data_IF_129169169134
#
_entry.id   IF_129169169134
#
_cell.length_a   1.000
_cell.length_b   1.000
_cell.length_c   1.000
_cell.angle_alpha   90.00
_cell.angle_beta   90.00
_cell.angle_gamma   90.00
#
_symmetry.space_group_name_H-M   'P 1'
#
loop_
_entity.id
_entity.type
_entity.pdbx_description
1 polymer ?
#
# COMPACT_ATOMS: atom_id res chain seq x y z
N UNK A 1 -8.27 -25.75 -6.42
CA UNK A 1 -6.98 -25.13 -7.16
C UNK A 1 -8.28 -24.51 -8.12
N UNK A 2 -8.51 -23.51 -8.21
CA UNK A 2 -9.55 -22.53 -9.79
C UNK A 2 -8.79 -21.73 -10.36
N UNK A 3 -9.62 -21.77 -11.65
CA UNK A 3 -9.44 -20.25 -12.74
C UNK A 3 -10.27 -19.33 -11.79
N UNK A 4 -10.85 -19.53 -11.28
CA UNK A 4 -12.05 -18.53 -10.77
C UNK A 4 -11.72 -18.15 -8.99
N UNK A 5 -11.21 -16.75 -9.54
CA UNK A 5 -10.65 -15.85 -7.75
C UNK A 5 -11.71 -16.05 -6.92
N UNK A 6 -13.27 -16.48 -7.52
CA UNK A 6 -14.16 -16.60 -5.76
C UNK A 6 -13.60 -17.76 -5.10
N UNK A 7 -12.52 -18.31 -5.15
CA UNK A 7 -12.33 -19.60 -4.54
C UNK A 7 -11.28 -19.10 -3.27
N UNK A 8 -10.77 -17.66 -3.18
CA UNK A 8 -9.69 -16.94 -2.40
C UNK A 8 -10.55 -16.40 -1.13
N UNK A 9 -10.19 -16.89 0.16
CA UNK A 9 -10.60 -16.80 1.49
C UNK A 9 -9.45 -15.88 2.45
N UNK A 10 -8.42 -16.15 1.97
CA UNK A 10 -7.37 -15.16 2.56
C UNK A 10 -6.08 -14.80 1.77
N UNK A 11 -5.71 -13.74 1.65
CA UNK A 11 -4.57 -13.42 0.89
C UNK A 11 -3.67 -12.78 1.77
N UNK A 12 -2.09 -13.52 1.92
CA UNK A 12 -0.79 -12.58 2.75
C UNK A 12 -0.30 -12.04 1.74
N UNK A 13 0.30 -11.06 2.63
CA UNK A 13 0.68 -9.75 1.92
C UNK A 13 2.44 -9.68 2.64
N UNK A 14 3.36 -9.05 2.24
CA UNK A 14 4.67 -8.67 3.02
C UNK A 14 4.46 -7.31 3.49
N UNK A 15 4.80 -6.75 4.19
CA UNK A 15 4.86 -5.19 4.85
C UNK A 15 5.78 -4.24 3.63
N UNK A 16 6.90 -5.24 2.95
CA UNK A 16 8.32 -4.62 1.93
C UNK A 16 6.51 -4.09 0.50
N UNK A 17 6.04 -5.48 0.01
CA UNK A 17 4.83 -5.58 -1.10
C UNK A 17 4.25 -4.13 -0.82
N UNK A 18 3.51 -4.24 0.17
CA UNK A 18 2.53 -3.31 0.70
C UNK A 18 3.50 -1.78 0.73
N UNK A 19 4.16 -1.32 1.41
CA UNK A 19 4.44 -0.42 1.53
C UNK A 19 4.81 0.22 0.09
N UNK A 20 5.87 -0.40 -0.36
CA UNK A 20 6.17 0.11 -2.23
C UNK A 20 5.14 0.36 -2.86
N UNK A 21 3.96 -0.49 -2.67
CA UNK A 21 3.01 -0.48 -3.45
C UNK A 21 2.26 0.85 -3.21
N UNK A 22 2.27 1.68 -1.96
CA UNK A 22 1.47 2.89 -1.58
C UNK A 22 2.25 4.22 -2.05
N UNK A 23 3.85 3.75 -1.57
CA UNK A 23 4.62 4.85 -2.18
C UNK A 23 5.04 4.80 -3.83
N UNK A 24 4.54 4.28 -4.36
CA UNK A 24 4.78 3.93 -6.20
C UNK A 24 3.05 5.19 -6.39
N UNK A 25 1.91 4.59 -5.51
CA UNK A 25 0.87 4.94 -6.00
C UNK A 25 0.43 6.67 -5.46
N UNK A 26 1.26 6.98 -4.34
CA UNK A 26 1.57 8.04 -3.84
C UNK A 26 2.63 9.13 -4.83
N UNK A 27 3.18 8.98 -5.73
CA UNK A 27 4.42 9.64 -6.66
C UNK A 27 3.66 9.60 -8.60
N UNK A 28 2.82 9.75 -8.71
CA UNK A 28 2.20 10.28 -10.01
C UNK A 28 2.56 9.31 -10.88
N UNK A 29 2.69 8.18 -10.53
CA UNK A 29 3.54 6.46 -11.31
C UNK A 29 2.70 6.26 -11.98
N UNK A 30 3.64 5.07 -12.66
CA UNK A 30 2.36 3.53 -12.95
C UNK A 30 1.92 2.82 -12.06
N UNK A 31 1.00 2.75 -12.08
CA UNK A 31 -0.04 2.23 -11.60
C UNK A 31 0.45 0.59 -11.25
N UNK A 32 -0.02 0.90 -9.38
CA UNK A 32 1.14 -0.12 -8.87
C UNK A 32 -0.29 -0.88 -7.67
N UNK A 33 -0.22 -2.18 -7.58
CA UNK A 33 -1.34 -3.42 -7.48
C UNK A 33 -0.60 -4.21 -6.50
N UNK A 34 -1.29 -4.85 -5.32
CA UNK A 34 -1.20 -6.55 -5.09
C UNK A 34 -1.95 -7.36 -5.76
N UNK A 35 -0.84 -8.50 -6.69
CA UNK A 35 -1.47 -9.62 -7.45
C UNK A 35 -1.05 -10.34 -7.15
N UNK A 36 -2.72 -11.55 -6.76
CA UNK A 36 -2.53 -13.23 -6.88
C UNK A 36 -2.61 -13.45 -8.26
N UNK A 37 -1.91 -14.49 -9.15
CA UNK A 37 -2.57 -15.29 -9.84
C UNK A 37 -2.74 -16.45 -9.81
N UNK A 38 -4.02 -16.81 -11.06
CA UNK A 38 -4.45 -18.15 -11.09
C UNK A 38 -3.05 -19.59 -10.93
N UNK A 39 -3.28 -20.52 -10.62
CA UNK A 39 -4.71 -21.36 -10.31
C UNK A 39 -5.13 -20.50 -8.59
N UNK A 40 -6.18 -20.22 -8.41
CA UNK A 40 -6.01 -19.95 -7.47
C UNK A 40 -6.75 -20.79 -6.19
N UNK A 41 -6.56 -20.67 -4.81
CA UNK A 41 -6.73 -21.63 -3.99
C UNK A 41 -7.40 -20.68 -2.78
N UNK A 42 -8.03 -21.30 -1.65
CA UNK A 42 -8.45 -20.62 -0.61
C UNK A 42 -7.02 -19.48 0.05
N UNK A 43 -6.08 -19.89 0.26
CA UNK A 43 -5.10 -18.67 0.65
C UNK A 43 -4.29 -18.76 -0.15
N UNK A 44 -4.20 -17.31 -0.59
CA UNK A 44 -3.03 -17.17 -2.05
C UNK A 44 -2.20 -16.04 -0.98
N UNK A 45 -1.08 -16.25 -1.91
CA UNK A 45 0.12 -14.60 -1.88
C UNK A 45 -0.38 -13.33 -2.65
N UNK A 46 -0.31 -12.36 -2.65
CA UNK A 46 -0.80 -11.70 -3.42
C UNK A 46 1.11 -10.52 -3.21
N UNK A 47 1.48 -10.60 -4.65
CA UNK A 47 2.78 -9.42 -4.47
C UNK A 47 2.72 -8.26 -5.16
N UNK A 48 3.48 -7.69 -5.31
CA UNK A 48 3.89 -6.17 -5.80
C UNK A 48 3.64 -6.35 -7.18
N UNK A 49 3.37 -5.60 -7.98
CA UNK A 49 3.17 -5.92 -9.81
C UNK A 49 2.38 -4.37 -9.76
N UNK A 50 3.35 -3.89 -11.24
CA UNK A 50 3.12 -2.55 -11.87
C UNK A 50 2.35 -3.34 -13.14
N UNK A 51 1.01 -2.65 -13.56
CA UNK A 51 -0.10 -2.84 -14.35
C UNK A 51 0.48 -2.31 -15.35
N UNK A 52 0.59 -3.08 -16.31
CA UNK A 52 0.46 -3.14 -17.96
C UNK A 52 -0.74 -3.44 -18.70
N UNK A 53 -0.56 -3.69 -19.88
CA UNK A 53 -2.21 -2.98 -20.48
C UNK A 53 -2.93 -4.36 -20.88
N UNK A 54 -2.14 -5.79 -20.36
CA UNK A 54 -2.54 -6.76 -21.40
C UNK A 54 -2.56 -8.00 -19.74
N UNK A 55 -2.91 -7.53 -19.04
CA UNK A 55 -2.87 -8.20 -17.41
C UNK A 55 -4.21 -8.07 -16.68
N UNK A 56 -5.11 -8.33 -17.69
CA UNK A 56 -6.71 -8.35 -17.42
C UNK A 56 -6.97 -10.28 -17.03
N UNK A 57 -6.24 -10.87 -16.48
CA UNK A 57 -6.31 -12.58 -16.02
C UNK A 57 -6.26 -12.34 -14.63
N UNK A 58 -5.39 -11.63 -14.22
CA UNK A 58 -5.48 -11.83 -12.40
C UNK A 58 -6.27 -10.78 -11.65
N UNK A 59 -6.42 -11.46 -10.04
CA UNK A 59 -6.69 -10.61 -9.58
C UNK A 59 -5.72 -9.90 -8.68
N UNK A 60 -6.42 -7.83 -8.96
CA UNK A 60 -5.50 -7.02 -8.69
C UNK A 60 -5.84 -6.38 -7.33
N UNK A 61 -5.72 -6.27 -6.29
CA UNK A 61 -6.02 -5.40 -5.34
C UNK A 61 -5.22 -4.19 -5.19
N UNK A 62 -5.67 -3.10 -5.11
CA UNK A 62 -5.28 -1.85 -4.71
C UNK A 62 -4.85 -1.63 -3.24
N UNK A 63 -3.66 -1.40 -3.09
CA UNK A 63 -2.71 -1.43 -1.49
C UNK A 63 -3.65 -0.32 -0.12
N UNK A 64 -4.24 0.28 -1.10
CA UNK A 64 -5.19 1.74 -0.07
C UNK A 64 -6.52 0.68 0.28
N UNK A 65 -6.98 -0.24 -0.52
CA UNK A 65 -7.94 -0.86 0.14
C UNK A 65 -8.05 -1.97 1.06
N UNK A 66 -6.49 -2.00 1.81
CA UNK A 66 -5.87 -3.22 2.57
C UNK A 66 -5.43 -2.26 3.65
N UNK A 67 -6.19 -1.05 3.87
CA UNK A 67 -6.00 0.24 4.94
C UNK A 67 -7.15 0.80 5.48
N UNK A 68 -7.56 1.29 6.34
CA UNK A 68 -8.74 1.78 7.34
C UNK A 68 -8.41 3.18 6.45
N UNK A 69 -9.65 3.50 6.74
CA UNK A 69 -9.71 5.33 6.57
C UNK A 69 -9.32 6.13 7.16
N UNK A 70 -9.06 5.34 8.66
CA UNK A 70 -8.21 6.61 9.67
C UNK A 70 -6.29 6.63 8.98
N UNK A 71 -5.90 5.57 8.09
CA UNK A 71 -4.63 5.73 7.50
C UNK A 71 -3.81 7.00 7.27
N UNK A 72 -2.78 7.08 7.75
CA UNK A 72 -2.09 8.73 7.52
C UNK A 72 -1.72 8.70 5.98
N UNK A 73 -1.89 9.68 5.38
CA UNK A 73 -1.18 9.61 4.05
C UNK A 73 0.12 9.70 3.92
N UNK A 74 0.42 9.33 2.43
CA UNK A 74 1.89 9.28 2.49
C UNK A 74 2.71 10.79 2.11
N UNK A 75 3.12 11.51 3.31
CA UNK A 75 3.78 12.84 3.37
C UNK A 75 4.50 12.80 1.78
N UNK A 76 4.37 14.22 1.01
CA UNK A 76 4.97 14.76 0.15
C UNK A 76 5.86 15.73 0.51
N UNK A 77 6.79 15.82 -0.67
CA UNK A 77 7.55 16.65 -0.25
C UNK A 77 7.45 18.32 -0.20
N UNK A 78 5.72 18.61 -0.55
CA UNK A 78 5.59 19.74 -0.17
C UNK A 78 4.82 19.60 0.70
N UNK A 79 3.95 19.14 1.17
CA UNK A 79 3.37 18.99 2.55
C UNK A 79 4.27 19.11 3.76
N UNK A 80 5.68 18.20 3.75
CA UNK A 80 6.82 18.15 4.69
C UNK A 80 7.41 19.58 4.83
N UNK A 81 7.41 20.38 3.25
CA UNK A 81 7.63 21.43 3.11
C UNK A 81 7.27 22.67 3.91
N UNK A 82 5.59 22.57 4.01
CA UNK A 82 5.05 23.45 4.51
C UNK A 82 5.42 23.62 5.80
N UNK A 83 5.21 21.86 6.29
CA UNK A 83 4.63 21.57 7.86
C UNK A 83 6.33 22.29 8.67
N UNK A 84 7.34 22.18 8.06
CA UNK A 84 8.77 23.49 8.33
C UNK A 84 8.62 24.54 8.44
N UNK A 85 7.95 25.12 7.02
CA UNK A 85 7.88 26.76 7.24
C UNK A 85 6.73 27.33 8.38
N UNK A 86 5.98 26.44 8.52
CA UNK A 86 4.79 27.02 10.19
C UNK A 86 5.61 26.69 10.84
N UNK A 87 6.38 25.87 11.01
CA UNK A 87 7.35 25.87 12.18
C UNK A 87 7.89 27.39 12.99
N UNK A 88 7.55 28.08 13.03
CA UNK A 88 8.30 29.63 13.70
C UNK A 88 9.82 29.27 14.79
N UNK A 89 10.16 28.02 15.12
CA UNK A 89 11.41 27.95 15.53
C UNK A 89 12.73 27.38 14.88
N UNK A 90 12.11 27.16 13.65
CA UNK A 90 13.05 26.22 12.52
C UNK A 90 13.16 27.61 11.59
N UNK A 91 14.64 27.41 11.37
CA UNK A 91 14.67 28.01 10.09
C UNK A 91 15.09 27.01 8.57
N UNK A 92 14.08 27.28 7.90
CA UNK A 92 13.59 26.42 6.29
C UNK A 92 15.14 27.10 5.82
N UNK A 93 15.76 25.31 5.48
CA UNK A 93 16.71 25.29 4.55
C UNK A 93 16.42 24.19 3.78
N UNK A 94 17.08 24.03 2.78
CA UNK A 94 16.88 22.79 1.40
C UNK A 94 17.15 21.67 2.51
N UNK A 95 18.49 21.44 2.89
CA UNK A 95 19.53 20.57 3.80
C UNK A 95 17.60 19.82 5.09
N UNK A 96 17.45 21.10 5.30
CA UNK A 96 17.04 20.65 6.70
C UNK A 96 15.23 20.09 6.33
N UNK A 97 14.89 20.48 5.30
CA UNK A 97 13.41 19.94 4.53
C UNK A 97 13.66 18.46 3.96
N UNK A 98 14.89 18.15 3.65
CA UNK A 98 15.14 16.57 3.17
C UNK A 98 15.36 15.83 4.50
N UNK A 99 15.89 16.39 5.40
CA UNK A 99 16.34 15.34 6.49
C UNK A 99 14.67 15.31 7.08
N UNK A 100 13.93 16.27 7.31
CA UNK A 100 12.83 16.54 8.01
C UNK A 100 11.84 15.38 6.77
N UNK A 101 11.70 15.69 5.72
CA UNK A 101 10.65 14.87 4.60
C UNK A 101 11.08 12.87 4.98
N UNK A 102 12.37 12.74 4.91
CA UNK A 102 13.20 11.04 4.91
C UNK A 102 12.53 10.93 6.52
N UNK A 103 12.73 11.98 7.41
CA UNK A 103 12.53 11.04 9.15
C UNK A 103 10.35 10.99 9.06
N UNK A 104 9.87 11.95 8.01
CA UNK A 104 8.56 11.56 8.22
C UNK A 104 8.28 10.77 7.27
N UNK A 105 8.90 10.34 5.99
CA UNK A 105 8.65 9.14 5.25
C UNK A 105 9.02 8.04 6.01
N UNK A 106 9.82 7.87 6.65
CA UNK A 106 10.41 6.53 7.71
C UNK A 106 9.19 6.33 8.83
N UNK A 107 8.58 7.32 9.97
CA UNK A 107 7.60 7.48 10.72
C UNK A 107 6.60 7.30 10.34
N UNK A 108 5.92 7.63 8.57
CA UNK A 108 5.44 6.75 8.02
C UNK A 108 5.35 5.33 7.79
N UNK A 109 5.64 4.81 7.60
CA UNK A 109 6.26 3.30 6.98
C UNK A 109 6.11 2.81 8.58
N UNK A 110 6.66 3.09 9.29
CA UNK A 110 6.19 2.56 10.49
C UNK A 110 5.06 2.15 11.05
N UNK A 111 4.53 3.37 10.66
CA UNK A 111 3.06 3.60 11.46
C UNK A 111 1.75 2.95 10.43
N UNK A 112 2.21 2.83 9.58
CA UNK A 112 0.81 2.52 8.31
C UNK A 112 0.65 0.72 8.89
N UNK A 113 1.32 0.24 8.82
CA UNK A 113 1.28 -0.99 9.12
C UNK A 113 0.00 -1.18 10.49
N UNK A 114 0.10 -0.41 11.41
CA UNK A 114 -1.28 -0.63 12.47
C UNK A 114 -2.30 0.00 11.84
N UNK A 115 -2.62 0.32 10.75
CA UNK A 115 -3.54 0.55 9.82
C UNK A 115 -4.61 -0.63 8.86
N UNK A 116 -3.70 -1.82 9.06
CA UNK A 116 -3.68 -2.94 8.08
C UNK A 116 -4.86 -3.38 8.88
N UNK A 117 -6.13 -3.24 7.50
CA UNK A 117 -7.35 -4.11 7.98
C UNK A 117 -7.18 -5.62 8.12
N UNK A 118 -7.88 -6.53 8.98
CA UNK A 118 -8.05 -7.96 9.35
C UNK A 118 -8.96 -8.63 7.90
N UNK A 119 -9.65 -7.67 7.16
CA UNK A 119 -10.63 -8.21 6.15
C UNK A 119 -10.63 -6.70 4.91
N UNK A 120 -10.84 -7.57 3.96
CA UNK A 120 -10.87 -6.78 2.92
C UNK A 120 -11.75 -6.84 2.15
N UNK A 121 -12.84 -6.14 1.12
CA UNK A 121 -13.59 -6.23 -0.14
C UNK A 121 -12.53 -6.64 -1.37
N UNK A 122 -12.20 -7.97 -1.54
CA UNK A 122 -11.09 -7.86 -3.38
C UNK A 122 -12.49 -7.99 -4.50
N UNK A 123 -11.47 -7.06 -5.55
CA UNK A 123 -12.26 -7.42 -6.54
C UNK A 123 -12.24 -8.61 -7.19
N UNK A 124 -13.66 -8.93 -7.75
CA UNK A 124 -14.31 -10.20 -8.57
C UNK A 124 -14.00 -11.20 -7.32
N UNK A 125 -14.22 -10.78 -6.30
CA UNK A 125 -14.75 -11.45 -5.25
C UNK A 125 -15.83 -11.07 -4.49
N UNK A 126 -16.98 -12.11 -4.20
CA UNK A 126 -18.09 -11.11 -3.73
C UNK A 126 -18.39 -11.92 -2.21
N UNK A 127 -17.27 -11.73 -1.58
CA UNK A 127 -17.16 -12.10 0.18
C UNK A 127 -15.80 -11.26 0.42
N UNK A 128 -15.86 -11.06 1.80
CA UNK A 128 -14.42 -10.48 2.56
C UNK A 128 -13.69 -11.58 2.65
N UNK A 129 -12.35 -11.37 2.24
CA UNK A 129 -11.33 -11.93 2.23
C UNK A 129 -10.16 -11.55 3.45
N UNK A 130 -9.85 -12.33 4.05
CA UNK A 130 -8.95 -12.42 5.51
C UNK A 130 -7.74 -11.81 4.79
N UNK A 131 -7.29 -10.88 5.68
CA UNK A 131 -5.66 -10.06 5.13
C UNK A 131 -4.83 -10.45 5.85
N UNK A 132 -3.44 -10.73 5.69
CA UNK A 132 -2.16 -11.53 6.61
C UNK A 132 -1.02 -10.57 6.12
N UNK A 133 -0.88 -9.58 7.00
CA UNK A 133 0.25 -9.26 6.70
C UNK A 133 1.80 -9.83 7.30
N UNK A 134 2.33 -9.84 6.42
CA UNK A 134 3.96 -11.03 6.95
C UNK A 134 5.19 -9.81 6.53
N UNK A 135 5.99 -10.48 7.90
CA UNK A 135 7.08 -9.76 8.30
C UNK A 135 6.98 -8.14 8.91
N UNK A 136 6.21 -7.50 9.21
CA UNK A 136 6.07 -6.28 10.17
C UNK A 136 7.09 -6.04 11.14
#
# INVERSE_FOLDING_TARGET
MSPDPSVVRSLAVSAEDLTAALEANARDGPRTVLRATPPYSGRMRARLHVVQRDDEETLHVAPERLLTDTAPAYPTPDDTADELRADETETYTVERHRAYHERRVDEWRETVFDHVVDTATVPAVDHEVNISLLGP
#
